data_IF_158644424726
#
_entry.id   IF_158644424726
#
_cell.length_a   1.000
_cell.length_b   1.000
_cell.length_c   1.000
_cell.angle_alpha   90.00
_cell.angle_beta   90.00
_cell.angle_gamma   90.00
#
_symmetry.space_group_name_H-M   'P 1'
#
loop_
_entity.id
_entity.type
_entity.pdbx_description
1 polymer ?
#
# COMPACT_ATOMS: atom_id res chain seq x y z
N UNK A 1 6.13 35.05 4.49
CA UNK A 1 6.77 34.35 4.36
C UNK A 1 7.08 32.76 5.24
N UNK A 2 6.97 32.56 3.76
CA UNK A 2 7.11 30.86 3.77
C UNK A 2 8.17 30.00 3.09
N UNK A 3 8.96 28.96 3.34
CA UNK A 3 10.42 28.30 3.04
C UNK A 3 10.77 28.74 2.33
N UNK A 4 12.01 30.23 2.85
CA UNK A 4 13.48 30.42 2.01
C UNK A 4 14.20 30.42 2.93
N UNK A 5 15.27 29.79 2.37
CA UNK A 5 16.53 29.72 3.18
C UNK A 5 17.50 31.18 3.25
N UNK A 6 16.80 31.87 3.98
CA UNK A 6 17.94 33.08 4.00
C UNK A 6 18.18 33.99 4.96
N UNK A 7 18.96 32.58 5.93
CA UNK A 7 20.03 32.78 6.97
C UNK A 7 20.01 31.80 7.83
N UNK A 8 21.63 31.35 7.54
CA UNK A 8 22.54 31.36 8.06
C UNK A 8 22.29 30.32 9.42
N UNK A 9 21.50 29.14 9.13
CA UNK A 9 21.46 27.82 10.19
C UNK A 9 21.27 26.31 9.31
N UNK A 10 21.93 25.33 9.23
CA UNK A 10 22.24 24.17 8.79
C UNK A 10 20.96 23.47 9.54
N UNK A 11 19.72 23.32 8.99
CA UNK A 11 18.96 22.39 10.14
C UNK A 11 17.41 22.81 10.49
N UNK A 12 17.68 24.49 10.29
CA UNK A 12 16.30 25.08 10.69
C UNK A 12 14.70 25.21 9.02
N UNK A 13 14.95 24.45 8.40
CA UNK A 13 13.35 24.35 7.69
C UNK A 13 12.36 24.55 9.03
N UNK A 14 11.72 25.65 8.33
CA UNK A 14 10.08 25.98 8.56
C UNK A 14 9.24 24.85 8.03
N UNK A 15 7.85 24.26 8.15
CA UNK A 15 7.32 23.58 8.10
C UNK A 15 6.37 24.18 6.37
N UNK A 16 6.32 24.25 5.60
CA UNK A 16 5.79 24.41 4.37
C UNK A 16 4.55 24.84 4.59
N UNK A 17 3.67 24.58 5.76
CA UNK A 17 1.89 24.34 6.03
C UNK A 17 1.94 24.04 7.12
N UNK A 18 0.51 24.17 7.86
CA UNK A 18 -0.09 23.86 8.73
C UNK A 18 -0.58 22.42 8.56
N UNK A 19 -0.60 21.44 9.42
CA UNK A 19 -0.92 20.32 9.66
C UNK A 19 -0.81 19.15 10.59
N UNK A 20 -1.74 18.18 10.70
CA UNK A 20 -1.56 17.25 11.79
C UNK A 20 -1.32 15.98 10.98
N UNK A 21 -0.52 15.07 11.46
CA UNK A 21 0.28 13.68 10.85
C UNK A 21 0.27 12.58 12.19
N UNK A 22 -0.59 11.73 11.25
CA UNK A 22 -1.06 10.52 12.57
C UNK A 22 0.34 9.38 11.70
N UNK A 23 1.10 8.87 12.47
CA UNK A 23 1.86 7.42 12.13
C UNK A 23 1.38 6.28 13.22
N UNK A 24 1.51 4.90 12.36
CA UNK A 24 0.70 4.01 13.45
C UNK A 24 1.89 2.87 12.62
N UNK A 25 1.45 1.79 13.67
CA UNK A 25 2.27 0.21 13.25
C UNK A 25 1.28 -0.69 14.39
N UNK A 26 1.86 -1.64 13.99
CA UNK A 26 1.01 -2.87 14.69
C UNK A 26 1.92 -3.77 14.42
N UNK A 27 2.21 -5.28 15.29
CA UNK A 27 2.38 -6.54 15.14
C UNK A 27 2.11 -7.60 14.21
N UNK A 28 1.01 -7.12 13.32
CA UNK A 28 0.32 -7.93 12.91
C UNK A 28 1.15 -8.57 11.42
N UNK A 29 1.81 -8.28 10.67
CA UNK A 29 2.72 -8.76 10.01
C UNK A 29 4.26 -7.82 10.04
N UNK A 30 5.18 -8.75 9.37
CA UNK A 30 6.55 -8.93 9.54
C UNK A 30 7.27 -6.58 9.17
N UNK A 31 6.38 -6.63 8.61
CA UNK A 31 6.74 -4.72 8.61
C UNK A 31 5.73 -3.88 9.25
N UNK A 32 5.41 -4.12 10.59
CA UNK A 32 4.45 -3.69 11.48
C UNK A 32 3.34 -2.77 10.64
N UNK A 33 2.58 -3.38 10.15
CA UNK A 33 1.38 -3.43 9.19
C UNK A 33 0.17 -3.54 9.44
N UNK A 34 -0.88 -2.91 9.51
CA UNK A 34 -2.36 -3.82 9.73
C UNK A 34 -2.31 -4.87 8.60
N UNK A 35 -2.70 -5.76 9.03
CA UNK A 35 -3.10 -6.80 8.25
C UNK A 35 -3.48 -7.00 6.61
N UNK A 36 -4.97 -5.96 6.94
CA UNK A 36 -5.61 -6.08 5.63
C UNK A 36 -4.93 -5.01 4.74
N UNK A 37 -4.41 -3.77 5.12
CA UNK A 37 -3.97 -3.26 4.06
C UNK A 37 -2.04 -3.66 3.31
N UNK A 38 -1.89 -4.32 4.43
CA UNK A 38 -0.60 -5.22 4.05
C UNK A 38 -0.52 -6.09 2.82
N UNK A 39 -2.19 -7.31 3.20
CA UNK A 39 -2.66 -8.01 2.30
C UNK A 39 -2.57 -7.32 0.52
N UNK A 40 -3.71 -6.77 0.66
CA UNK A 40 -3.90 -6.03 -0.39
C UNK A 40 -3.14 -5.04 -1.09
N UNK A 41 -1.96 -4.56 -0.99
CA UNK A 41 -0.68 -4.30 -1.29
C UNK A 41 -0.34 -4.85 -1.74
N UNK A 42 0.48 -5.92 -1.05
CA UNK A 42 1.23 -7.38 -1.24
C UNK A 42 0.61 -7.63 -2.96
N UNK A 43 -0.71 -8.39 -2.91
CA UNK A 43 -1.60 -8.63 -4.12
C UNK A 43 -1.37 -7.73 -5.59
N UNK A 44 -1.26 -6.45 -5.31
CA UNK A 44 -0.83 -5.42 -6.22
C UNK A 44 0.23 -5.23 -6.85
N UNK A 45 0.93 -5.65 -6.35
CA UNK A 45 2.77 -5.45 -6.44
C UNK A 45 3.31 -6.87 -6.68
N UNK A 46 2.53 -8.01 -6.35
CA UNK A 46 2.63 -9.49 -7.28
C UNK A 46 2.19 -9.49 -8.33
N UNK A 47 1.16 -8.75 -8.60
CA UNK A 47 0.32 -9.05 -9.62
C UNK A 47 0.92 -7.84 -10.92
N UNK A 48 1.39 -6.51 -10.50
CA UNK A 48 2.51 -6.17 -11.42
C UNK A 48 3.57 -7.05 -11.91
N UNK A 49 4.25 -7.09 -10.84
CA UNK A 49 5.56 -7.71 -11.07
C UNK A 49 5.54 -9.30 -12.18
N UNK A 50 4.12 -9.79 -12.14
CA UNK A 50 4.19 -11.44 -13.09
C UNK A 50 3.84 -10.51 -14.25
N UNK A 51 2.79 -9.47 -14.10
CA UNK A 51 2.53 -8.48 -15.57
C UNK A 51 3.88 -8.14 -16.25
N UNK A 52 4.67 -7.16 -15.59
CA UNK A 52 5.71 -6.93 -15.60
C UNK A 52 6.67 -7.43 -16.45
N UNK A 53 7.05 -8.87 -15.73
CA UNK A 53 7.90 -10.14 -16.30
C UNK A 53 7.22 -11.12 -17.60
N UNK A 54 6.04 -10.89 -17.85
CA UNK A 54 5.25 -10.99 -18.70
C UNK A 54 4.93 -13.11 -18.27
N UNK A 55 4.55 -12.99 -17.38
CA UNK A 55 4.80 -14.55 -17.14
C UNK A 55 3.58 -15.60 -16.87
N UNK A 56 3.90 -15.71 -18.26
CA UNK A 56 1.79 -16.97 -18.83
C UNK A 56 1.11 -16.25 -18.99
N UNK A 57 0.28 -16.59 -18.42
CA UNK A 57 -1.08 -16.15 -18.92
C UNK A 57 -1.53 -14.67 -18.02
N UNK A 58 -0.32 -13.95 -17.31
CA UNK A 58 -0.43 -12.75 -16.57
C UNK A 58 -0.09 -11.61 -17.76
N UNK A 59 0.69 -12.20 -18.79
CA UNK A 59 0.81 -11.25 -20.13
C UNK A 59 -0.51 -10.64 -20.65
N UNK A 60 -1.39 -11.26 -20.17
CA UNK A 60 -3.08 -10.66 -20.44
C UNK A 60 -3.63 -9.99 -19.65
N UNK A 61 -3.05 -9.44 -18.44
CA UNK A 61 -3.23 -8.57 -17.51
C UNK A 61 -2.92 -7.20 -17.98
N UNK A 62 -3.79 -5.90 -17.96
CA UNK A 62 -3.84 -4.80 -17.93
C UNK A 62 -3.07 -4.03 -16.87
N UNK A 63 -2.84 -2.67 -16.66
CA UNK A 63 -2.18 -1.97 -15.80
C UNK A 63 -2.98 -1.51 -14.75
N UNK A 64 -4.08 -1.74 -14.90
CA UNK A 64 -5.43 -1.19 -13.62
C UNK A 64 -5.57 -2.23 -13.04
N UNK A 65 -5.59 -2.39 -11.60
CA UNK A 65 -6.21 -3.78 -10.86
C UNK A 65 -6.37 -2.85 -9.36
N UNK A 66 -6.94 -3.53 -8.55
CA UNK A 66 -7.46 -3.05 -7.14
C UNK A 66 -7.85 -4.45 -6.10
N UNK A 67 -7.90 -4.23 -5.64
CA UNK A 67 -7.66 -5.21 -4.24
C UNK A 67 -8.53 -4.99 -3.21
N UNK A 68 -9.25 -6.19 -2.68
CA UNK A 68 -10.06 -5.59 -1.51
C UNK A 68 -9.24 -7.25 -0.27
N UNK A 69 -9.15 -7.27 0.71
CA UNK A 69 -9.48 -8.31 1.77
C UNK A 69 -9.78 -7.90 2.94
N UNK A 70 -10.75 -8.73 3.49
CA UNK A 70 -11.30 -8.91 4.38
C UNK A 70 -11.11 -9.70 5.56
N UNK A 71 -10.75 -9.18 6.59
CA UNK A 71 -9.88 -9.89 7.78
C UNK A 71 -10.70 -10.27 8.92
N UNK A 72 -10.87 -11.58 9.30
CA UNK A 72 -11.80 -11.64 10.57
C UNK A 72 -10.87 -11.44 11.90
N UNK A 73 -11.00 -10.97 12.94
CA UNK A 73 -10.09 -10.68 13.88
C UNK A 73 -10.40 -11.40 15.04
N UNK A 74 -9.67 -11.52 15.99
CA UNK A 74 -9.75 -12.73 17.36
C UNK A 74 -9.80 -12.38 18.50
N UNK A 75 -10.31 -11.67 19.32
CA UNK A 75 -9.48 -11.09 20.60
C UNK A 75 -8.19 -9.94 20.02
N UNK A 76 -8.76 -9.09 18.97
CA UNK A 76 -7.57 -8.00 18.55
C UNK A 76 -6.59 -8.59 17.52
N UNK A 77 -6.29 -10.14 17.38
CA UNK A 77 -5.27 -10.13 16.53
C UNK A 77 -6.46 -10.65 14.86
N UNK A 78 -5.60 -10.14 13.75
CA UNK A 78 -6.15 -10.88 12.70
C UNK A 78 -6.01 -12.45 12.59
N UNK A 79 -7.06 -13.42 12.51
CA UNK A 79 -7.25 -14.80 12.60
C UNK A 79 -7.39 -15.09 11.22
N UNK A 80 -8.16 -14.52 10.38
CA UNK A 80 -8.74 -15.42 8.82
C UNK A 80 -8.58 -14.08 7.58
N UNK A 81 -8.22 -14.15 6.57
CA UNK A 81 -9.01 -13.80 5.35
C UNK A 81 -10.16 -14.41 5.14
N UNK A 82 -11.58 -13.34 5.37
CA UNK A 82 -12.76 -14.29 4.87
C UNK A 82 -13.28 -13.92 3.41
N UNK A 83 -12.38 -12.39 2.65
CA UNK A 83 -13.43 -12.63 1.91
C UNK A 83 -11.78 -12.02 0.70
N UNK A 84 -11.70 -11.96 -0.39
CA UNK A 84 -10.52 -11.40 -1.40
C UNK A 84 -11.64 -11.23 -2.43
N UNK A 85 -11.42 -9.90 -2.87
CA UNK A 85 -11.89 -9.41 -4.06
C UNK A 85 -10.55 -9.00 -4.81
N UNK A 86 -10.24 -9.42 -6.07
CA UNK A 86 -9.38 -8.33 -7.07
C UNK A 86 -10.43 -8.45 -8.51
N UNK A 87 -10.37 -7.33 -8.56
CA UNK A 87 -10.59 -6.87 -10.13
C UNK A 87 -9.56 -6.34 -10.80
N UNK A 88 -9.01 -6.90 -11.81
CA UNK A 88 -7.79 -6.86 -12.96
C UNK A 88 -8.50 -6.55 -14.28
N UNK A 89 -7.59 -5.44 -15.00
CA UNK A 89 -7.87 -4.79 -16.11
C UNK A 89 -7.23 -6.26 -17.09
N UNK A 90 -7.77 -6.75 -18.28
CA UNK A 90 -6.88 -8.08 -18.57
C UNK A 90 -7.68 -7.21 -20.61
N UNK A 91 -6.42 -7.75 -21.39
CA UNK A 91 -6.99 -7.92 -22.82
C UNK A 91 -7.92 -8.70 -23.14
N UNK A 92 -9.09 -8.23 -24.07
CA UNK A 92 -9.98 -8.96 -24.64
C UNK A 92 -9.24 -9.87 -25.44
N UNK A 93 -9.20 -11.21 -25.35
CA UNK A 93 -9.25 -12.48 -26.31
C UNK A 93 -9.64 -12.22 -27.87
#
# INVERSE_FOLDING_TARGET
>A
QGVDNAADRQGEEGAGDQGIMFGYACRETPDLMPAPIYYSHKILELLAAARHENNGEAGKLGPDAKSQVTVRYVDGKAAEATQIVLSTQHLDS
#
